data_IF_956738722784
#
_entry.id   IF_956738722784
#
_cell.length_a   1.000
_cell.length_b   1.000
_cell.length_c   1.000
_cell.angle_alpha   90.00
_cell.angle_beta   90.00
_cell.angle_gamma   90.00
#
_symmetry.space_group_name_H-M   'P 1'
#
loop_
_entity.id
_entity.type
_entity.pdbx_description
1 polymer ?
#
# COMPACT_ATOMS: atom_id res chain seq x y z
N UNK A 1 34.14 -47.36 -47.63
CA UNK A 1 32.81 -47.23 -47.08
C UNK A 1 32.72 -46.26 -46.03
N UNK A 2 33.92 -46.00 -44.86
CA UNK A 2 33.15 -45.11 -43.72
C UNK A 2 33.70 -43.87 -44.40
N UNK A 3 33.84 -43.15 -44.88
CA UNK A 3 33.82 -41.95 -45.58
C UNK A 3 32.35 -41.44 -45.67
N UNK A 4 31.28 -42.35 -46.44
CA UNK A 4 30.20 -42.24 -46.27
C UNK A 4 29.09 -42.05 -45.34
N UNK A 5 29.61 -42.71 -44.38
CA UNK A 5 28.69 -42.37 -42.85
C UNK A 5 29.21 -41.29 -42.53
N UNK A 6 30.72 -40.74 -42.44
CA UNK A 6 30.82 -39.84 -41.63
C UNK A 6 30.16 -38.45 -42.22
N UNK A 7 30.04 -38.48 -43.34
CA UNK A 7 29.46 -37.68 -44.28
C UNK A 7 27.92 -37.29 -44.08
N UNK A 8 27.70 -38.43 -43.97
CA UNK A 8 25.38 -38.71 -43.56
C UNK A 8 25.95 -37.94 -42.23
N UNK A 9 26.27 -38.54 -41.65
CA UNK A 9 26.43 -37.99 -39.42
C UNK A 9 26.79 -36.27 -39.70
N UNK A 10 27.76 -35.70 -40.42
CA UNK A 10 27.39 -34.48 -40.76
C UNK A 10 26.41 -33.87 -40.85
N UNK A 11 26.06 -34.02 -42.23
CA UNK A 11 24.64 -33.61 -42.82
C UNK A 11 23.16 -33.70 -41.63
N UNK A 12 23.53 -34.53 -40.92
CA UNK A 12 22.49 -34.39 -40.07
C UNK A 12 22.02 -34.04 -38.93
N UNK A 13 23.66 -33.72 -38.24
CA UNK A 13 24.47 -32.82 -37.44
C UNK A 13 23.69 -31.40 -37.56
N UNK A 14 23.86 -31.04 -39.21
CA UNK A 14 23.82 -29.48 -39.56
C UNK A 14 22.28 -29.54 -40.11
N UNK A 15 21.64 -30.39 -40.10
CA UNK A 15 20.08 -30.23 -40.12
C UNK A 15 19.68 -30.09 -38.85
N UNK A 16 19.90 -30.63 -37.52
CA UNK A 16 19.51 -31.09 -36.45
C UNK A 16 19.67 -28.92 -35.66
N UNK A 17 21.06 -28.81 -35.65
CA UNK A 17 21.42 -27.46 -35.81
C UNK A 17 20.53 -26.26 -36.53
N UNK A 18 20.51 -26.39 -38.05
CA UNK A 18 19.38 -25.74 -38.35
C UNK A 18 17.95 -25.95 -37.55
N UNK A 19 17.70 -27.06 -37.56
CA UNK A 19 16.16 -27.01 -36.46
C UNK A 19 16.04 -26.63 -35.10
N UNK A 20 16.81 -26.46 -34.56
CA UNK A 20 17.44 -26.01 -33.18
C UNK A 20 17.10 -24.37 -33.57
N UNK A 21 18.06 -23.77 -34.19
CA UNK A 21 17.85 -22.37 -34.66
C UNK A 21 16.55 -21.98 -34.98
N UNK A 22 15.69 -22.91 -36.07
CA UNK A 22 14.40 -22.65 -36.35
C UNK A 22 13.31 -22.47 -34.69
N UNK A 23 13.29 -23.57 -34.19
CA UNK A 23 12.77 -23.64 -32.82
C UNK A 23 12.61 -22.77 -31.86
N UNK A 24 14.57 -22.14 -31.54
CA UNK A 24 14.55 -21.63 -31.08
C UNK A 24 13.92 -20.01 -31.36
N UNK A 25 13.77 -19.59 -32.36
CA UNK A 25 13.09 -18.33 -33.03
C UNK A 25 12.03 -18.54 -32.94
N UNK A 26 11.60 -19.74 -33.03
CA UNK A 26 9.79 -19.65 -32.91
C UNK A 26 8.91 -19.31 -31.38
N UNK A 27 9.79 -20.28 -30.60
CA UNK A 27 10.07 -19.94 -29.04
C UNK A 27 10.06 -18.52 -28.90
N UNK A 28 11.13 -18.02 -29.60
CA UNK A 28 11.17 -16.58 -28.95
C UNK A 28 10.13 -15.41 -29.64
N UNK A 29 9.42 -15.80 -31.26
CA UNK A 29 8.41 -15.01 -30.85
C UNK A 29 7.22 -15.37 -30.18
N UNK A 30 7.17 -16.77 -30.01
CA UNK A 30 5.87 -17.14 -28.99
C UNK A 30 6.13 -16.13 -27.50
N UNK A 31 7.12 -15.86 -27.00
CA UNK A 31 7.67 -15.27 -25.60
C UNK A 31 6.84 -14.01 -25.76
N UNK A 32 7.75 -13.67 -27.24
CA UNK A 32 7.16 -11.86 -27.42
C UNK A 32 5.38 -11.53 -27.56
N UNK A 33 5.01 -12.67 -28.12
CA UNK A 33 3.40 -12.40 -28.52
C UNK A 33 2.85 -12.76 -27.00
N UNK A 34 3.08 -13.49 -25.81
CA UNK A 34 2.97 -14.17 -24.56
C UNK A 34 2.68 -12.35 -23.91
N UNK A 35 4.01 -11.63 -24.01
CA UNK A 35 4.52 -10.75 -23.00
C UNK A 35 3.72 -9.41 -23.81
N UNK A 36 3.03 -9.54 -24.84
CA UNK A 36 2.32 -8.24 -26.23
C UNK A 36 0.67 -8.69 -24.85
N UNK A 37 0.13 -10.09 -25.07
CA UNK A 37 -1.09 -10.14 -24.85
C UNK A 37 -0.62 -10.09 -23.10
N UNK A 38 -0.27 -10.53 -22.36
CA UNK A 38 0.07 -10.40 -21.19
C UNK A 38 -0.17 -8.77 -20.43
N UNK A 39 0.48 -7.82 -21.26
CA UNK A 39 0.39 -6.58 -21.46
C UNK A 39 -1.31 -5.96 -21.56
N UNK A 40 -1.75 -6.10 -22.71
CA UNK A 40 -3.06 -6.20 -23.41
C UNK A 40 -4.58 -6.65 -22.08
N UNK A 41 -3.88 -7.60 -21.28
CA UNK A 41 -4.58 -8.20 -20.72
C UNK A 41 -4.78 -7.40 -19.15
N UNK A 42 -3.31 -6.99 -18.82
CA UNK A 42 -3.69 -5.98 -17.81
C UNK A 42 -3.69 -4.18 -17.94
N UNK A 43 -4.32 -3.97 -19.54
CA UNK A 43 -4.84 -3.14 -19.71
C UNK A 43 -5.88 -2.80 -19.61
N UNK A 44 -6.49 -3.86 -20.37
CA UNK A 44 -7.85 -4.21 -20.26
C UNK A 44 -8.88 -5.24 -19.12
N UNK A 45 -7.84 -5.52 -18.42
CA UNK A 45 -8.60 -6.10 -16.49
C UNK A 45 -8.81 -4.98 -16.07
N UNK A 46 -8.27 -4.03 -15.99
CA UNK A 46 -8.57 -2.81 -15.18
C UNK A 46 -7.39 -2.40 -14.08
N UNK A 47 -5.84 -2.38 -14.99
CA UNK A 47 -5.28 -3.51 -13.77
C UNK A 47 -4.88 -2.35 -12.60
N UNK A 48 -5.61 -2.48 -11.37
CA UNK A 48 -5.55 -1.77 -9.93
C UNK A 48 -4.29 -0.80 -9.94
N UNK A 49 -5.00 0.47 -9.91
CA UNK A 49 -4.58 1.32 -9.22
C UNK A 49 -3.23 1.27 -8.22
N UNK A 50 -2.25 1.01 -8.51
CA UNK A 50 -1.61 2.06 -7.55
C UNK A 50 -0.19 1.98 -9.29
N UNK A 51 -0.34 3.45 -9.40
CA UNK A 51 0.98 4.36 -10.15
C UNK A 51 1.91 3.63 -9.29
N UNK A 52 2.72 3.38 -9.77
CA UNK A 52 4.05 3.72 -8.98
C UNK A 52 4.90 5.35 -9.21
N UNK A 53 4.15 5.97 -8.08
CA UNK A 53 4.61 7.18 -8.37
C UNK A 53 6.26 7.15 -8.09
N UNK A 54 7.28 7.79 -8.80
CA UNK A 54 8.57 7.65 -8.09
C UNK A 54 8.86 7.51 -7.01
N UNK A 55 9.11 6.56 -6.40
CA UNK A 55 9.30 6.76 -4.68
C UNK A 55 10.62 7.77 -4.58
N UNK A 56 10.59 9.27 -4.59
CA UNK A 56 11.64 10.09 -3.73
C UNK A 56 12.29 9.53 -2.85
N UNK A 57 13.71 8.80 -3.08
CA UNK A 57 14.51 8.12 -2.17
C UNK A 57 14.58 9.47 -1.33
N UNK A 58 13.74 9.70 -0.20
CA UNK A 58 13.58 10.08 1.01
C UNK A 58 14.91 9.43 1.48
N UNK A 59 16.06 11.05 1.73
CA UNK A 59 17.22 10.05 2.27
C UNK A 59 16.93 9.55 3.73
N UNK A 60 16.95 8.83 4.24
CA UNK A 60 17.10 8.04 5.80
C UNK A 60 16.59 9.46 6.87
N UNK A 61 15.51 9.39 6.82
CA UNK A 61 15.05 10.70 7.67
C UNK A 61 15.24 9.54 9.47
N UNK A 62 16.38 10.53 10.03
CA UNK A 62 16.66 10.37 11.24
C UNK A 62 15.63 9.25 12.11
N UNK A 63 15.55 8.38 12.24
CA UNK A 63 14.53 7.47 13.19
C UNK A 63 14.25 8.41 14.37
N UNK A 64 13.05 9.03 14.15
CA UNK A 64 12.57 10.07 14.74
C UNK A 64 11.75 8.54 16.04
N UNK A 65 11.72 8.88 17.03
CA UNK A 65 11.19 7.34 17.94
C UNK A 65 9.09 7.68 17.62
N UNK A 66 8.87 6.74 16.88
CA UNK A 66 7.41 6.77 16.94
C UNK A 66 6.83 6.96 18.21
N UNK A 67 5.86 8.65 17.98
CA UNK A 67 5.10 8.94 19.46
C UNK A 67 4.24 7.98 19.33
N UNK A 68 4.02 7.45 20.94
CA UNK A 68 3.09 6.81 21.06
C UNK A 68 1.66 7.66 21.38
N UNK A 69 1.13 7.41 19.80
CA UNK A 69 -0.27 8.07 20.62
C UNK A 69 -1.16 7.43 21.58
N UNK A 70 -1.37 6.63 21.69
CA UNK A 70 -2.23 5.56 22.69
C UNK A 70 -2.15 6.43 24.37
N UNK A 71 -0.61 6.18 24.46
CA UNK A 71 -0.09 6.43 25.97
C UNK A 71 -0.09 8.23 25.63
N UNK A 72 -0.33 8.58 25.00
CA UNK A 72 -0.11 10.76 24.77
C UNK A 72 -1.70 10.42 24.90
N UNK A 73 -2.67 9.73 24.25
CA UNK A 73 -4.28 9.98 24.79
C UNK A 73 -4.13 10.04 26.40
N UNK A 74 -3.81 9.20 27.08
CA UNK A 74 -4.23 9.07 28.79
C UNK A 74 -3.45 10.08 29.26
N UNK A 75 -2.61 11.23 28.68
CA UNK A 75 -2.34 12.74 29.04
C UNK A 75 -3.24 13.78 28.93
N UNK A 76 -4.41 13.58 27.81
CA UNK A 76 -4.92 14.52 27.27
C UNK A 76 -5.77 14.84 28.60
N UNK A 77 -6.34 15.75 28.68
CA UNK A 77 -7.73 16.30 29.43
C UNK A 77 -9.15 15.71 29.05
N UNK A 78 -10.05 15.69 29.94
CA UNK A 78 -10.84 14.56 29.52
C UNK A 78 -11.88 15.18 28.36
N UNK A 79 -12.05 16.18 27.93
CA UNK A 79 -11.94 16.99 26.75
C UNK A 79 -10.62 17.79 26.42
N UNK A 80 -10.59 17.45 24.84
CA UNK A 80 -9.55 18.15 24.54
C UNK A 80 -9.72 19.03 23.07
N UNK A 81 -8.55 19.14 22.38
CA UNK A 81 -8.85 19.72 20.68
C UNK A 81 -7.65 19.24 20.02
N UNK A 82 -7.82 20.18 19.06
CA UNK A 82 -6.50 19.41 17.88
C UNK A 82 -5.13 20.49 18.97
N UNK A 83 -5.48 21.45 19.09
CA UNK A 83 -4.02 21.92 19.90
C UNK A 83 -4.11 21.60 20.80
N UNK A 84 -4.36 20.84 21.53
CA UNK A 84 -4.31 20.57 23.08
C UNK A 84 -3.14 19.04 22.35
N UNK A 85 -3.70 18.42 21.46
CA UNK A 85 -3.20 17.00 20.99
C UNK A 85 -1.43 17.14 20.37
N UNK A 86 -1.61 18.55 19.65
CA UNK A 86 -0.40 19.44 19.11
C UNK A 86 0.13 19.20 20.10
N UNK A 87 0.03 20.30 21.25
CA UNK A 87 0.84 20.82 22.38
C UNK A 87 1.68 19.48 23.00
N UNK A 88 0.57 18.31 23.44
CA UNK A 88 0.80 17.00 24.32
C UNK A 88 1.87 16.34 23.13
N UNK A 89 2.09 16.44 21.81
CA UNK A 89 2.74 15.78 20.42
C UNK A 89 4.32 16.11 20.93
N UNK A 90 4.89 17.41 21.69
CA UNK A 90 5.85 18.48 22.54
C UNK A 90 7.04 17.55 21.56
N UNK A 91 7.39 17.06 20.29
CA UNK A 91 8.64 16.25 19.88
C UNK A 91 8.10 16.53 18.48
N UNK A 92 8.69 18.20 17.79
CA UNK A 92 9.55 18.12 16.60
C UNK A 92 8.09 17.70 15.31
N UNK A 93 7.43 19.00 14.80
CA UNK A 93 7.10 19.00 13.44
C UNK A 93 5.87 18.12 12.81
N UNK A 94 4.83 17.38 13.86
CA UNK A 94 4.11 16.57 13.34
C UNK A 94 2.96 17.97 12.93
N UNK A 95 2.78 17.63 11.40
CA UNK A 95 1.63 18.83 10.88
C UNK A 95 0.29 18.45 11.62
N UNK A 96 -0.53 19.71 11.63
CA UNK A 96 -1.40 19.83 12.19
C UNK A 96 -2.55 18.75 11.33
N UNK A 97 -2.96 18.51 9.79
CA UNK A 97 -2.91 17.15 9.37
C UNK A 97 -2.98 16.00 9.81
N UNK A 98 -1.55 15.70 10.11
CA UNK A 98 -1.45 14.71 10.96
C UNK A 98 -1.99 14.09 12.59
N UNK A 99 -2.03 15.43 13.34
CA UNK A 99 -2.74 15.30 14.65
C UNK A 99 -4.38 14.99 14.27
N UNK A 100 -4.50 15.49 13.46
CA UNK A 100 -6.06 15.75 12.83
C UNK A 100 -6.37 14.06 12.51
N UNK A 101 -5.91 13.27 11.80
CA UNK A 101 -5.88 12.29 11.22
C UNK A 101 -5.88 11.36 12.83
N UNK A 102 -4.69 11.55 13.78
CA UNK A 102 -4.94 10.40 14.81
C UNK A 102 -6.22 10.83 15.39
N UNK A 103 -6.25 11.91 15.47
CA UNK A 103 -8.04 12.53 15.98
C UNK A 103 -8.90 11.46 15.85
N UNK A 104 -8.99 11.81 14.59
CA UNK A 104 -10.41 10.35 13.43
C UNK A 104 -10.08 8.99 13.90
N UNK A 105 -8.81 9.02 14.18
CA UNK A 105 -8.28 7.09 14.35
C UNK A 105 -8.96 6.95 15.64
N UNK A 106 -8.71 7.65 16.75
CA UNK A 106 -9.30 8.04 18.04
C UNK A 106 -10.58 7.86 18.34
N UNK A 107 -11.11 8.20 17.33
CA UNK A 107 -12.82 8.07 17.45
C UNK A 107 -13.50 7.27 16.67
N UNK A 108 -12.42 6.81 15.71
CA UNK A 108 -13.38 5.64 14.83
C UNK A 108 -12.88 4.19 15.99
N UNK A 109 -11.42 4.43 16.59
CA UNK A 109 -11.85 3.08 17.57
C UNK A 109 -12.13 3.07 18.84
N UNK A 110 -13.65 4.49 18.99
CA UNK A 110 -14.56 4.49 20.08
C UNK A 110 -14.03 4.55 21.38
N UNK A 111 -12.38 5.23 21.65
CA UNK A 111 -11.42 5.67 22.70
C UNK A 111 -12.22 7.04 22.68
N UNK A 112 -12.54 8.40 21.79
CA UNK A 112 -12.80 9.31 22.08
C UNK A 112 -14.34 10.04 21.15
N UNK A 113 -15.27 10.43 21.27
CA UNK A 113 -15.92 11.03 21.09
C UNK A 113 -15.91 12.78 20.30
N UNK A 114 -16.43 12.68 19.20
CA UNK A 114 -16.13 14.20 18.58
C UNK A 114 -17.72 14.84 19.31
N UNK A 115 -17.34 15.96 19.90
CA UNK A 115 -18.32 16.69 20.26
C UNK A 115 -18.49 18.03 19.45
N UNK A 116 -17.42 18.27 18.40
CA UNK A 116 -17.50 19.58 17.33
C UNK A 116 -16.44 19.43 16.15
N UNK A 117 -16.43 20.84 15.86
CA UNK A 117 -15.06 20.79 14.75
C UNK A 117 -13.92 20.78 15.44
N UNK A 118 -13.22 19.91 15.99
CA UNK A 118 -11.36 19.77 16.41
C UNK A 118 -11.80 20.09 17.71
N UNK A 119 -13.60 19.09 18.30
CA UNK A 119 -13.37 19.38 20.01
C UNK A 119 -13.42 17.49 19.93
N UNK A 120 -13.10 16.95 20.67
CA UNK A 120 -13.13 15.75 20.67
C UNK A 120 -13.14 15.81 22.89
N UNK A 121 -13.62 14.14 22.84
CA UNK A 121 -13.96 14.14 24.54
C UNK A 121 -13.71 12.53 24.86
N UNK A 122 -12.72 12.75 25.49
CA UNK A 122 -12.38 11.03 25.80
C UNK A 122 -13.77 9.97 26.28
N UNK A 123 -13.64 8.78 26.02
CA UNK A 123 -14.85 7.88 26.19
C UNK A 123 -14.54 7.29 28.24
N UNK A 124 -15.18 7.86 29.00
CA UNK A 124 -14.90 7.00 29.81
C UNK A 124 -15.51 5.27 29.94
N UNK A 125 -14.82 4.26 29.63
CA UNK A 125 -15.41 3.32 30.23
C UNK A 125 -15.79 3.38 31.38
N UNK A 126 -17.33 3.61 31.16
CA UNK A 126 -17.99 3.62 32.54
C UNK A 126 -19.69 4.06 32.53
N UNK A 127 -19.58 4.75 31.57
CA UNK A 127 -20.80 5.49 30.86
C UNK A 127 -21.51 4.25 29.93
N UNK A 128 -22.83 3.61 30.21
CA UNK A 128 -23.44 3.11 29.60
C UNK A 128 -23.81 3.83 28.48
N UNK A 129 -24.14 2.89 26.98
CA UNK A 129 -24.60 3.39 25.50
C UNK A 129 -26.24 4.60 26.57
N UNK A 130 -26.07 5.45 26.57
CA UNK A 130 -27.39 6.44 26.45
C UNK A 130 -27.94 5.86 24.85
N UNK A 131 -28.59 5.09 24.90
CA UNK A 131 -29.65 5.00 23.93
C UNK A 131 -29.79 6.67 23.20
N UNK A 132 -29.77 6.81 21.64
CA UNK A 132 -29.90 8.06 20.55
C UNK A 132 -31.64 7.71 20.95
N UNK A 133 -32.29 8.87 21.71
CA UNK A 133 -33.10 9.42 21.83
C UNK A 133 -33.98 9.95 20.44
N UNK A 134 -34.68 9.12 20.00
CA UNK A 134 -35.74 9.67 19.69
C UNK A 134 -36.50 10.41 20.16
N UNK A 135 -36.75 11.59 19.36
CA UNK A 135 -37.21 13.00 19.27
C UNK A 135 -37.29 13.75 18.18
N UNK A 136 -38.14 13.23 16.87
CA UNK A 136 -38.67 13.96 15.98
C UNK A 136 -39.81 14.09 16.13
N UNK A 137 -40.41 15.58 16.80
CA UNK A 137 -41.37 16.00 17.07
C UNK A 137 -41.99 17.14 15.93
N UNK A 138 -43.29 16.40 15.69
CA UNK A 138 -44.49 17.10 15.45
C UNK A 138 -44.15 17.85 13.96
#
# INVERSE_FOLDING_TARGET
>A
MPENLITSVKREIDRLKKEIGQRTSELAALKDGLIKHQRAYQLLAGGDTKAQRPVRRRGTARRTTPVNWNSMLDRLPSRFTVRDIAKAADTGRKSSGYVRQVAVRWAKQGKTKRIGRGKYQKVQQGQPRATAASQRNK
#
